data_IF_529492707295
#
_entry.id   IF_529492707295
#
_cell.length_a   1.000
_cell.length_b   1.000
_cell.length_c   1.000
_cell.angle_alpha   90.00
_cell.angle_beta   90.00
_cell.angle_gamma   90.00
#
_symmetry.space_group_name_H-M   'P 1'
#
loop_
_entity.id
_entity.type
_entity.pdbx_description
1 polymer ?
#
# COMPACT_ATOMS: atom_id res chain seq x y z
N UNK A 1 -13.63 33.07 4.52
CA UNK A 1 -12.90 31.96 3.52
C UNK A 1 -14.41 30.92 3.42
N UNK A 2 -15.26 30.09 2.51
CA UNK A 2 -16.23 29.40 2.83
C UNK A 2 -14.82 27.69 2.47
N UNK A 3 -15.62 26.93 3.20
CA UNK A 3 -14.80 25.54 3.15
C UNK A 3 -14.77 24.91 1.82
N UNK A 4 -15.80 25.26 0.88
CA UNK A 4 -15.39 25.27 -0.56
C UNK A 4 -14.04 25.58 -1.12
N UNK A 5 -14.12 27.54 -1.09
CA UNK A 5 -12.93 27.84 -1.18
C UNK A 5 -11.42 27.28 -0.94
N UNK A 6 -10.94 27.04 0.15
CA UNK A 6 -10.36 26.00 0.99
C UNK A 6 -10.00 24.95 0.42
N UNK A 7 -10.91 24.13 0.35
CA UNK A 7 -10.76 22.64 -0.40
C UNK A 7 -9.77 23.08 -2.02
N UNK A 8 -10.36 23.99 -2.81
CA UNK A 8 -10.25 24.62 -4.49
C UNK A 8 -8.62 24.95 -4.64
N UNK A 9 -8.37 25.33 -3.25
CA UNK A 9 -7.11 26.40 -3.27
C UNK A 9 -5.98 25.49 -2.86
N UNK A 10 -6.28 23.89 -2.08
CA UNK A 10 -5.58 22.93 -1.56
C UNK A 10 -5.14 22.08 -2.65
N UNK A 11 -6.55 21.42 -3.25
CA UNK A 11 -6.75 20.55 -4.57
C UNK A 11 -5.23 20.57 -5.19
N UNK A 12 -4.90 21.21 -5.89
CA UNK A 12 -3.75 21.56 -6.72
C UNK A 12 -2.18 20.86 -6.50
N UNK A 13 -2.29 21.07 -5.21
CA UNK A 13 -0.86 20.71 -4.09
C UNK A 13 -0.94 19.70 -3.57
N UNK A 14 -2.60 18.55 -3.50
CA UNK A 14 -2.29 17.28 -2.84
C UNK A 14 -2.14 16.23 -4.18
N UNK A 15 -2.77 16.93 -5.18
CA UNK A 15 -3.21 15.80 -6.00
C UNK A 15 -2.76 16.28 -7.82
N UNK A 16 -1.80 16.81 -7.80
CA UNK A 16 -0.85 16.60 -8.99
C UNK A 16 -0.03 15.11 -9.00
N UNK A 17 0.33 15.28 -10.66
CA UNK A 17 0.82 14.18 -11.14
C UNK A 17 2.12 13.23 -10.36
N UNK A 18 2.65 13.87 -9.42
CA UNK A 18 3.86 13.32 -8.46
C UNK A 18 3.55 13.42 -7.43
N UNK A 19 2.25 13.53 -6.83
CA UNK A 19 2.18 13.55 -5.08
C UNK A 19 2.20 12.37 -4.73
N UNK A 20 3.10 12.08 -3.71
CA UNK A 20 2.97 10.86 -2.80
C UNK A 20 1.91 10.83 -1.87
N UNK A 21 1.03 11.56 -1.77
CA UNK A 21 0.30 12.04 -0.75
C UNK A 21 -1.17 11.05 -0.49
N UNK A 22 -1.42 10.67 -2.08
CA UNK A 22 -2.86 9.72 -2.18
C UNK A 22 -1.63 8.93 -3.34
N UNK A 23 -1.00 7.69 -2.61
CA UNK A 23 -0.68 6.44 -3.91
C UNK A 23 -1.90 6.24 -4.38
N UNK A 24 -1.37 5.16 -5.42
CA UNK A 24 -2.47 4.64 -6.54
C UNK A 24 -3.58 4.19 -5.50
N UNK A 25 -3.55 3.44 -4.13
CA UNK A 25 -4.85 3.33 -3.39
C UNK A 25 -5.14 1.85 -4.47
N UNK A 26 -4.34 0.93 -4.81
CA UNK A 26 -4.84 -0.33 -5.20
C UNK A 26 -4.40 -1.07 -4.89
N UNK A 27 -5.45 -2.13 -4.40
CA UNK A 27 -5.11 -3.48 -3.88
C UNK A 27 -4.48 -4.15 -4.64
N UNK A 28 -3.35 -4.79 -4.46
CA UNK A 28 -2.49 -5.49 -5.36
C UNK A 28 -1.58 -4.97 -5.96
N UNK A 29 -0.96 -3.88 -6.13
CA UNK A 29 -0.26 -3.22 -6.72
C UNK A 29 1.37 -3.39 -6.37
N UNK A 30 1.57 -4.01 -4.82
CA UNK A 30 2.78 -5.39 -4.38
C UNK A 30 2.98 -6.12 -5.49
N UNK A 31 2.05 -6.85 -6.41
CA UNK A 31 2.43 -7.72 -7.68
C UNK A 31 3.40 -7.34 -8.30
N UNK A 32 3.10 -5.46 -8.61
CA UNK A 32 3.89 -5.03 -9.77
C UNK A 32 5.72 -4.41 -9.56
N UNK A 33 5.83 -4.45 -7.99
CA UNK A 33 7.08 -4.32 -7.36
C UNK A 33 7.50 -5.63 -6.52
N UNK A 34 7.01 -6.61 -6.39
CA UNK A 34 7.71 -8.00 -5.31
C UNK A 34 8.03 -8.84 -6.66
N UNK A 35 9.33 -9.05 -6.33
CA UNK A 35 10.08 -10.04 -7.37
C UNK A 35 9.57 -11.53 -6.61
N UNK A 36 10.12 -12.65 -7.17
CA UNK A 36 10.06 -14.09 -6.25
C UNK A 36 10.50 -14.16 -5.21
N UNK A 37 12.10 -13.27 -5.18
CA UNK A 37 12.37 -13.26 -4.07
C UNK A 37 12.51 -12.76 -2.93
N UNK A 38 11.46 -11.33 -3.22
CA UNK A 38 11.33 -10.63 -2.45
C UNK A 38 9.84 -11.46 -1.99
N UNK A 39 9.50 -11.91 -2.26
CA UNK A 39 8.08 -12.90 -1.34
C UNK A 39 8.55 -14.28 -0.74
N UNK A 40 9.78 -14.41 -1.15
CA UNK A 40 10.52 -15.85 -0.46
C UNK A 40 11.12 -15.25 0.68
N UNK A 41 11.69 -13.67 0.94
CA UNK A 41 12.37 -13.58 1.92
C UNK A 41 11.20 -12.79 2.74
N UNK A 42 9.82 -12.25 2.62
CA UNK A 42 9.08 -12.03 3.51
C UNK A 42 8.09 -13.33 3.79
N UNK A 43 8.71 -14.55 3.51
CA UNK A 43 7.78 -15.90 3.82
C UNK A 43 8.99 -15.97 5.07
N UNK A 44 9.50 -15.73 4.94
CA UNK A 44 10.74 -16.32 5.79
C UNK A 44 10.69 -15.53 6.86
N UNK A 45 10.80 -14.49 6.75
CA UNK A 45 10.37 -13.25 7.85
C UNK A 45 9.47 -13.19 8.99
N UNK A 46 8.13 -12.91 7.69
CA UNK A 46 7.06 -12.76 8.49
C UNK A 46 5.87 -13.64 8.33
N UNK A 47 6.25 -14.86 8.04
CA UNK A 47 5.38 -16.24 7.53
C UNK A 47 4.53 -16.85 8.79
N UNK A 48 5.62 -16.76 9.34
CA UNK A 48 5.30 -17.59 10.81
C UNK A 48 4.56 -17.04 11.80
N UNK A 49 4.84 -15.42 11.66
CA UNK A 49 3.57 -14.46 12.27
C UNK A 49 2.53 -14.35 11.87
N UNK A 50 2.80 -14.06 10.94
CA UNK A 50 1.19 -14.14 10.22
C UNK A 50 0.33 -15.06 10.61
N UNK A 51 0.68 -16.78 10.42
CA UNK A 51 -0.16 -17.64 11.11
C UNK A 51 0.08 -17.25 12.68
N UNK A 52 0.31 -17.28 13.44
CA UNK A 52 0.19 -17.25 15.06
C UNK A 52 -0.65 -16.28 14.83
N UNK A 53 -0.68 -14.89 13.79
CA UNK A 53 -1.83 -13.89 14.05
C UNK A 53 -3.12 -14.24 13.59
N UNK A 54 -3.57 -15.50 12.74
CA UNK A 54 -4.10 -15.68 12.46
C UNK A 54 -4.85 -15.23 10.83
N UNK A 55 -3.92 -14.33 10.48
CA UNK A 55 -4.01 -13.58 9.21
C UNK A 55 -3.67 -14.58 8.15
N UNK A 56 -3.19 -15.93 8.03
CA UNK A 56 -2.73 -16.46 7.12
C UNK A 56 -3.27 -17.60 7.67
N UNK A 57 -3.72 -19.11 6.76
CA UNK A 57 -3.53 -20.64 7.74
C UNK A 57 -2.27 -21.81 6.85
N UNK A 58 -1.19 -20.88 5.98
CA UNK A 58 -0.06 -21.25 5.85
C UNK A 58 0.82 -20.71 5.55
N UNK A 59 2.18 -21.55 4.69
CA UNK A 59 2.97 -21.29 4.25
C UNK A 59 3.00 -21.15 2.54
N UNK A 60 1.73 -21.31 2.14
CA UNK A 60 1.33 -21.80 0.79
C UNK A 60 0.38 -20.09 0.27
N UNK A 61 0.80 -19.46 0.29
CA UNK A 61 -0.17 -18.03 -0.24
C UNK A 61 0.51 -17.47 -1.53
#
# INVERSE_FOLDING_TARGET
MSPKEQITKITPEIFFERSTIFSKGQIGDWQNHFTDEHKQAFKEVAGEALINLGAESGSNW
#
